data_IF_544142289254
#
_entry.id   IF_544142289254
#
_cell.length_a   1.000
_cell.length_b   1.000
_cell.length_c   1.000
_cell.angle_alpha   90.00
_cell.angle_beta   90.00
_cell.angle_gamma   90.00
#
_symmetry.space_group_name_H-M   'P 1'
#
loop_
_entity.id
_entity.type
_entity.pdbx_description
1 polymer ?
#
# COMPACT_ATOMS: atom_id res chain seq x y z
N UNK A 1 8.04 11.17 15.96
CA UNK A 1 6.66 10.73 16.32
C UNK A 1 6.89 9.38 16.88
N UNK A 2 6.80 9.07 18.13
CA UNK A 2 6.70 7.60 18.94
C UNK A 2 5.78 6.72 18.31
N UNK A 3 6.03 5.85 17.76
CA UNK A 3 5.01 4.55 17.08
C UNK A 3 5.09 3.41 18.62
N UNK A 4 3.91 3.59 19.23
CA UNK A 4 4.18 2.58 20.11
C UNK A 4 4.13 1.24 19.21
N UNK A 5 4.87 0.89 19.02
CA UNK A 5 4.75 -0.78 19.15
C UNK A 5 4.28 -1.24 20.28
N UNK A 6 2.75 -1.85 19.95
CA UNK A 6 2.26 -2.53 20.97
C UNK A 6 2.68 -4.32 20.83
N UNK A 7 4.19 -4.60 21.92
CA UNK A 7 4.16 -5.84 22.49
C UNK A 7 3.19 -5.90 23.32
N UNK A 8 2.75 -7.35 22.86
CA UNK A 8 1.97 -7.72 24.31
C UNK A 8 2.62 -8.50 25.09
N UNK A 9 3.22 -7.74 26.02
CA UNK A 9 3.94 -8.29 27.28
C UNK A 9 3.88 -10.10 28.01
N UNK A 10 2.39 -10.04 27.50
CA UNK A 10 1.91 -11.21 28.38
C UNK A 10 2.43 -12.20 28.01
N UNK A 11 4.16 -12.79 28.19
CA UNK A 11 4.81 -14.05 28.21
C UNK A 11 4.77 -14.44 29.64
N UNK A 12 3.86 -15.52 29.94
CA UNK A 12 4.23 -15.98 31.24
C UNK A 12 4.79 -17.64 31.07
N UNK A 13 6.19 -17.23 30.86
CA UNK A 13 7.15 -18.33 30.69
C UNK A 13 7.67 -18.93 32.25
N UNK A 14 7.26 -18.79 33.07
CA UNK A 14 7.16 -19.34 34.36
C UNK A 14 6.77 -21.13 34.39
N UNK A 15 6.27 -20.95 33.45
CA UNK A 15 5.45 -23.26 33.38
C UNK A 15 6.62 -23.58 32.46
N UNK A 16 7.71 -23.09 32.42
CA UNK A 16 8.66 -23.59 31.30
C UNK A 16 9.85 -24.43 32.35
N UNK A 17 9.53 -25.51 32.68
CA UNK A 17 10.19 -26.95 33.12
C UNK A 17 11.52 -26.68 32.86
N UNK A 18 12.50 -26.15 33.31
CA UNK A 18 13.90 -25.65 33.47
C UNK A 18 14.67 -27.27 33.13
N UNK A 19 14.94 -28.25 33.91
CA UNK A 19 15.38 -29.58 33.84
C UNK A 19 15.67 -30.29 32.69
N UNK A 20 16.70 -29.47 31.80
CA UNK A 20 17.49 -29.92 30.65
C UNK A 20 16.38 -30.76 29.07
N UNK A 21 15.05 -30.58 29.44
CA UNK A 21 14.34 -31.39 28.40
C UNK A 21 13.87 -30.52 27.58
N UNK A 22 14.21 -31.33 26.28
CA UNK A 22 13.91 -30.50 24.89
C UNK A 22 12.21 -30.61 24.84
N UNK A 23 11.72 -29.13 24.82
CA UNK A 23 10.03 -28.58 25.24
C UNK A 23 9.58 -28.67 23.78
N UNK A 24 8.70 -29.69 22.91
CA UNK A 24 8.04 -29.47 22.27
C UNK A 24 8.68 -29.36 20.87
N UNK A 25 8.37 -29.99 19.82
CA UNK A 25 9.01 -29.93 18.56
C UNK A 25 8.86 -28.37 17.95
N UNK A 26 7.84 -27.42 18.20
CA UNK A 26 7.69 -26.72 17.43
C UNK A 26 7.04 -25.37 18.52
N UNK A 27 7.72 -23.87 18.07
CA UNK A 27 7.26 -22.89 18.86
C UNK A 27 6.81 -21.92 18.38
N UNK A 28 5.52 -21.06 18.83
CA UNK A 28 5.01 -20.36 17.63
C UNK A 28 4.86 -18.88 18.75
N UNK A 29 5.70 -17.54 18.13
CA UNK A 29 5.67 -16.90 19.02
C UNK A 29 5.55 -15.18 18.16
N UNK A 30 4.41 -14.29 18.63
CA UNK A 30 4.50 -12.86 18.32
C UNK A 30 6.01 -12.34 17.97
N UNK A 31 6.21 -11.75 17.32
CA UNK A 31 7.59 -10.75 16.83
C UNK A 31 6.97 -9.31 16.77
N UNK A 32 5.93 -8.63 16.03
CA UNK A 32 5.62 -7.33 16.12
C UNK A 32 4.46 -7.04 15.44
N UNK A 33 3.51 -5.85 15.48
CA UNK A 33 2.48 -5.56 14.41
C UNK A 33 3.28 -4.24 14.18
N UNK A 34 3.26 -4.30 12.86
CA UNK A 34 3.23 -2.70 12.25
C UNK A 34 2.19 -2.89 11.48
N UNK A 35 1.81 -1.27 12.35
CA UNK A 35 0.29 -0.46 12.08
C UNK A 35 1.16 0.94 10.44
N UNK A 36 0.95 1.02 9.24
CA UNK A 36 0.96 2.30 8.36
C UNK A 36 -0.02 2.93 8.26
N UNK A 37 -0.35 4.02 8.60
CA UNK A 37 -1.01 4.91 8.23
C UNK A 37 -0.93 5.41 6.97
N UNK A 38 -2.14 5.68 6.25
CA UNK A 38 -2.24 6.72 5.16
C UNK A 38 -1.41 8.00 5.02
N UNK A 39 -1.10 8.82 6.12
CA UNK A 39 0.18 9.60 6.33
C UNK A 39 1.27 9.16 6.27
N UNK A 40 1.93 8.19 6.50
CA UNK A 40 3.18 7.63 6.38
C UNK A 40 3.22 6.97 5.13
N UNK A 41 2.34 6.76 4.33
CA UNK A 41 2.39 6.03 3.25
C UNK A 41 3.33 7.50 1.87
N UNK A 42 3.17 8.48 2.17
CA UNK A 42 3.43 9.72 1.54
C UNK A 42 4.84 10.35 2.06
N UNK A 43 5.96 10.24 0.61
CA UNK A 43 6.73 10.45 0.99
C UNK A 43 7.21 12.70 1.32
N UNK A 44 7.63 13.08 2.02
CA UNK A 44 8.25 14.51 1.67
C UNK A 44 6.98 15.16 1.98
N UNK A 45 6.06 14.57 2.27
CA UNK A 45 4.70 15.13 2.56
C UNK A 45 3.75 15.29 1.73
N UNK A 46 3.52 14.38 1.08
CA UNK A 46 2.70 13.68 -0.32
C UNK A 46 1.69 13.61 0.29
N UNK A 47 0.47 14.25 0.30
CA UNK A 47 -0.67 13.75 0.76
C UNK A 47 -1.28 12.85 -0.37
N UNK A 48 -1.04 11.24 0.05
CA UNK A 48 -1.66 10.46 -0.98
C UNK A 48 -3.27 10.20 -0.79
N UNK A 49 -3.86 10.83 0.02
CA UNK A 49 -4.90 10.87 0.33
C UNK A 49 -5.45 11.95 -0.74
N UNK A 50 -4.87 13.37 -1.24
CA UNK A 50 -5.21 13.77 -1.76
C UNK A 50 -5.05 13.59 -3.22
N UNK A 51 -3.77 12.65 -3.39
CA UNK A 51 -4.04 12.10 -4.84
C UNK A 51 -4.60 11.53 -5.36
N UNK A 52 -5.48 10.40 -4.26
CA UNK A 52 -5.99 9.70 -4.93
C UNK A 52 -7.31 10.12 -4.77
N UNK A 53 -7.55 10.57 -4.24
CA UNK A 53 -9.28 11.78 -4.19
C UNK A 53 -9.50 12.47 -5.65
N UNK A 54 -8.30 13.01 -5.95
CA UNK A 54 -8.05 13.37 -7.65
C UNK A 54 -8.38 12.01 -8.57
N UNK A 55 -7.49 11.19 -8.29
CA UNK A 55 -7.39 10.32 -8.91
C UNK A 55 -8.65 9.77 -9.44
N UNK A 56 -9.29 9.96 -9.00
CA UNK A 56 -10.58 9.24 -8.65
C UNK A 56 -11.60 10.10 -9.44
N UNK A 57 -11.72 11.12 -9.18
CA UNK A 57 -12.02 12.38 -10.66
C UNK A 57 -12.19 12.14 -11.55
N UNK A 58 -10.62 11.76 -11.99
CA UNK A 58 -10.45 11.36 -13.36
C UNK A 58 -10.51 10.57 -13.81
N UNK A 59 -10.59 9.09 -12.83
CA UNK A 59 -10.60 8.05 -13.60
C UNK A 59 -11.98 7.69 -13.89
N UNK A 60 -12.66 7.14 -14.78
CA UNK A 60 -14.09 6.30 -15.03
C UNK A 60 -13.79 5.42 -13.58
N UNK A 61 -15.55 5.37 -13.22
CA UNK A 61 -16.33 4.39 -12.90
C UNK A 61 -17.58 4.06 -12.81
N UNK A 62 -17.90 2.72 -13.20
CA UNK A 62 -17.17 1.49 -13.28
C UNK A 62 -16.74 1.60 -14.37
N UNK A 63 -15.26 1.03 -14.60
CA UNK A 63 -14.76 0.89 -16.11
C UNK A 63 -15.60 -0.43 -16.68
N UNK A 64 -15.90 -0.81 -17.93
CA UNK A 64 -17.19 -1.25 -19.21
C UNK A 64 -16.34 -3.03 -18.79
N UNK A 65 -14.85 -2.81 -19.29
CA UNK A 65 -14.16 -3.78 -19.59
C UNK A 65 -13.86 -4.87 -18.72
N UNK A 66 -13.53 -3.89 -17.53
CA UNK A 66 -12.43 -5.24 -15.84
C UNK A 66 -13.83 -4.81 -14.92
N UNK A 67 -14.84 -4.08 -15.01
CA UNK A 67 -15.83 -4.09 -14.03
C UNK A 67 -15.63 -3.57 -13.06
N UNK A 68 -14.96 -3.15 -12.01
CA UNK A 68 -14.34 -2.80 -11.21
C UNK A 68 -13.50 -1.71 -10.80
N UNK A 69 -12.44 -2.32 -11.50
CA UNK A 69 -10.73 -1.96 -10.96
C UNK A 69 -10.03 -0.94 -11.75
N UNK A 70 -9.41 -0.49 -12.22
CA UNK A 70 -8.64 0.50 -12.95
C UNK A 70 -7.35 -0.54 -12.38
N UNK A 71 -6.79 -1.16 -13.23
CA UNK A 71 -4.97 -1.47 -13.55
C UNK A 71 -3.91 -0.79 -13.73
N UNK A 72 -3.34 -0.65 -12.42
CA UNK A 72 -2.76 1.11 -12.68
C UNK A 72 -1.44 0.40 -13.06
N UNK A 73 -0.86 -0.79 -13.46
CA UNK A 73 0.78 -1.42 -14.16
C UNK A 73 0.26 -1.22 -15.84
N UNK A 74 -1.44 -1.26 -16.25
CA UNK A 74 -1.27 -0.90 -17.49
C UNK A 74 -1.42 0.40 -17.98
N UNK A 75 -1.24 1.16 -16.95
CA UNK A 75 -0.79 3.09 -16.93
C UNK A 75 0.34 2.91 -17.10
N UNK A 76 0.92 2.47 -17.00
CA UNK A 76 2.50 2.75 -16.86
C UNK A 76 3.06 2.10 -17.96
N UNK A 77 2.43 1.34 -18.53
CA UNK A 77 3.03 0.17 -20.21
C UNK A 77 2.53 0.28 -20.57
N UNK A 78 1.01 0.79 -20.85
CA UNK A 78 0.25 0.29 -22.06
C UNK A 78 -0.15 1.85 -22.46
N UNK A 79 0.36 2.43 -23.29
CA UNK A 79 -0.42 3.53 -23.98
C UNK A 79 -2.05 3.34 -24.05
N UNK A 80 -2.25 2.37 -25.08
CA UNK A 80 -3.53 2.54 -25.83
C UNK A 80 -4.26 2.15 -24.24
N UNK A 81 -4.52 1.68 -22.88
CA UNK A 81 -5.10 1.52 -22.10
C UNK A 81 -5.57 2.62 -21.35
N UNK A 82 -4.36 3.76 -21.38
CA UNK A 82 -4.66 4.86 -20.71
C UNK A 82 -5.51 5.88 -22.06
N UNK A 83 -5.71 5.71 -22.97
CA UNK A 83 -6.60 6.36 -24.45
C UNK A 83 -7.90 5.77 -23.80
N UNK A 84 -8.15 4.51 -23.81
CA UNK A 84 -9.64 3.49 -23.57
C UNK A 84 -10.17 4.05 -22.03
N UNK A 85 -9.28 4.47 -21.45
CA UNK A 85 -9.39 5.51 -19.65
C UNK A 85 -10.64 6.38 -20.17
N UNK A 86 -9.35 7.10 -21.00
CA UNK A 86 -9.69 9.03 -21.34
C UNK A 86 -11.39 8.55 -21.75
N UNK A 87 -11.24 7.66 -22.76
CA UNK A 87 -12.59 7.75 -23.92
C UNK A 87 -13.45 7.27 -22.60
N UNK A 88 -13.47 6.72 -21.84
CA UNK A 88 -14.88 6.32 -21.04
C UNK A 88 -14.82 7.23 -20.04
N UNK A 89 -13.78 8.08 -19.38
CA UNK A 89 -14.11 9.19 -18.66
C UNK A 89 -14.84 10.30 -19.38
N UNK A 90 -14.55 10.90 -21.14
CA UNK A 90 -15.45 11.68 -21.76
C UNK A 90 -16.55 11.38 -21.65
N UNK A 91 -17.12 9.97 -22.38
CA UNK A 91 -18.21 9.19 -22.23
C UNK A 91 -18.95 9.26 -20.78
N UNK A 92 -18.45 8.82 -20.03
CA UNK A 92 -19.19 9.41 -18.59
C UNK A 92 -19.35 10.95 -18.27
N UNK A 93 -18.80 11.66 -18.57
CA UNK A 93 -19.11 13.28 -18.08
C UNK A 93 -20.50 13.42 -19.02
N UNK A 94 -20.36 13.03 -20.39
CA UNK A 94 -21.55 13.43 -21.17
C UNK A 94 -23.02 13.00 -20.66
N UNK A 95 -22.96 11.65 -20.26
CA UNK A 95 -24.07 10.88 -19.60
C UNK A 95 -24.41 10.81 -18.32
N UNK A 96 -23.27 11.17 -16.91
CA UNK A 96 -23.58 11.10 -15.56
C UNK A 96 -23.37 12.57 -15.15
N UNK A 97 -24.29 13.18 -14.28
CA UNK A 97 -23.99 14.52 -13.72
C UNK A 97 -23.01 14.51 -12.82
N UNK A 98 -22.94 13.47 -11.80
CA UNK A 98 -22.02 13.25 -10.69
C UNK A 98 -20.43 13.17 -11.13
N UNK A 99 -20.09 12.58 -12.42
CA UNK A 99 -19.06 12.88 -12.50
C UNK A 99 -18.41 13.78 -13.45
N UNK A 100 -19.19 14.79 -14.62
CA UNK A 100 -19.15 15.77 -14.94
C UNK A 100 -19.10 17.42 -13.86
N UNK A 101 -19.94 16.85 -12.95
CA UNK A 101 -19.75 17.97 -11.61
C UNK A 101 -18.34 18.02 -11.12
N UNK A 102 -18.32 16.60 -10.51
CA UNK A 102 -16.90 16.59 -9.89
C UNK A 102 -15.61 17.00 -10.46
N UNK A 103 -15.66 16.49 -12.33
CA UNK A 103 -14.72 17.69 -12.96
C UNK A 103 -14.92 18.76 -13.03
N UNK A 104 -15.55 19.14 -13.25
CA UNK A 104 -16.17 20.66 -13.29
C UNK A 104 -15.41 21.76 -11.91
N UNK A 105 -16.13 21.14 -10.79
CA UNK A 105 -15.46 21.12 -9.65
C UNK A 105 -14.10 21.39 -9.44
N UNK A 106 -12.89 20.36 -9.98
CA UNK A 106 -12.15 20.30 -10.09
C UNK A 106 -11.03 21.24 -11.26
N UNK A 107 -11.49 21.47 -11.85
CA UNK A 107 -11.41 21.74 -13.44
C UNK A 107 -11.58 24.13 -12.28
N UNK A 108 -12.63 24.07 -11.96
CA UNK A 108 -12.89 25.41 -11.18
C UNK A 108 -11.73 25.72 -10.17
N UNK A 109 -11.57 24.22 -9.00
CA UNK A 109 -10.49 24.33 -8.27
C UNK A 109 -9.21 24.90 -8.56
N UNK A 110 -8.86 24.03 -9.26
CA UNK A 110 -7.25 23.93 -9.49
C UNK A 110 -6.68 24.60 -11.15
N UNK A 111 -7.87 24.53 -12.24
CA UNK A 111 -7.64 24.64 -13.21
C UNK A 111 -8.13 26.06 -13.87
N UNK A 112 -8.80 26.72 -13.31
CA UNK A 112 -9.94 27.88 -14.12
C UNK A 112 -8.85 28.62 -14.89
N UNK A 113 -7.69 28.82 -14.62
CA UNK A 113 -6.33 29.42 -15.75
C UNK A 113 -6.81 28.97 -17.17
N UNK A 114 -6.13 27.88 -17.16
CA UNK A 114 -6.48 26.67 -18.32
C UNK A 114 -7.57 27.25 -18.82
N UNK A 115 -9.08 26.41 -18.47
CA UNK A 115 -10.24 26.38 -18.84
C UNK A 115 -11.03 27.30 -19.05
N UNK A 116 -10.50 28.45 -18.31
CA UNK A 116 -11.70 30.02 -17.98
C UNK A 116 -11.42 30.18 -20.11
N UNK A 117 -10.30 30.37 -20.52
CA UNK A 117 -9.84 30.74 -21.77
C UNK A 117 -10.91 30.90 -23.56
N UNK A 118 -11.22 29.12 -22.99
CA UNK A 118 -11.64 28.11 -23.95
C UNK A 118 -13.51 28.03 -23.82
N UNK A 119 -13.37 29.00 -23.10
CA UNK A 119 -15.33 29.25 -22.38
C UNK A 119 -15.45 30.63 -23.61
N UNK A 120 -17.01 30.75 -24.17
CA UNK A 120 -17.31 32.05 -24.58
C UNK A 120 -16.89 33.21 -23.47
N UNK A 121 -16.60 33.95 -24.77
CA UNK A 121 -15.50 35.58 -24.44
C UNK A 121 -16.68 36.23 -22.98
N UNK A 122 -16.06 36.61 -22.43
CA UNK A 122 -16.86 37.19 -20.99
C UNK A 122 -17.40 36.40 -20.38
N UNK A 123 -17.22 35.02 -20.22
CA UNK A 123 -17.68 34.38 -19.30
C UNK A 123 -17.49 34.45 -17.66
N UNK A 124 -18.30 34.72 -16.42
CA UNK A 124 -17.86 35.24 -14.95
C UNK A 124 -17.15 33.67 -14.79
N UNK A 125 -15.96 34.17 -14.25
CA UNK A 125 -15.86 33.00 -13.67
C UNK A 125 -16.53 31.98 -12.70
N UNK A 126 -17.51 32.92 -11.55
CA UNK A 126 -18.51 32.50 -10.91
C UNK A 126 -19.38 31.36 -12.10
N UNK A 127 -19.79 31.46 -13.15
CA UNK A 127 -20.95 30.94 -13.77
C UNK A 127 -19.98 29.14 -14.55
N UNK A 128 -18.80 29.48 -14.59
CA UNK A 128 -17.87 28.44 -15.02
C UNK A 128 -18.16 27.37 -14.92
N UNK A 129 -18.21 26.74 -14.22
CA UNK A 129 -18.93 25.49 -13.66
C UNK A 129 -20.54 25.36 -14.80
N UNK A 130 -21.43 25.86 -14.38
CA UNK A 130 -22.18 25.49 -15.26
C UNK A 130 -22.25 26.10 -16.74
N UNK A 131 -21.52 26.95 -17.73
CA UNK A 131 -21.12 27.27 -18.89
C UNK A 131 -20.29 25.74 -18.91
N UNK A 132 -19.45 25.76 -18.57
CA UNK A 132 -18.38 24.72 -18.56
C UNK A 132 -19.15 23.33 -19.11
N UNK A 133 -19.97 22.84 -18.21
CA UNK A 133 -20.96 21.76 -18.18
C UNK A 133 -21.79 21.34 -19.63
N UNK A 134 -22.63 22.78 -19.84
CA UNK A 134 -23.79 23.37 -21.02
C UNK A 134 -22.89 22.86 -22.13
N UNK A 135 -21.63 23.55 -22.49
CA UNK A 135 -20.49 23.74 -23.60
C UNK A 135 -20.17 21.93 -23.88
N UNK A 136 -19.38 21.46 -22.67
CA UNK A 136 -19.22 20.12 -22.81
C UNK A 136 -20.32 19.51 -23.27
N UNK A 137 -21.48 19.26 -23.27
CA UNK A 137 -22.57 18.52 -23.01
C UNK A 137 -23.43 19.23 -24.88
N UNK A 138 -23.11 20.07 -25.18
CA UNK A 138 -23.62 20.55 -26.40
C UNK A 138 -22.48 19.46 -27.67
N UNK A 139 -23.49 18.91 -28.67
CA UNK A 139 -22.59 18.62 -30.04
C UNK A 139 -22.20 19.96 -30.62
N UNK A 140 -21.09 20.80 -30.48
CA UNK A 140 -20.55 21.20 -31.04
C UNK A 140 -18.58 21.29 -31.25
N UNK A 141 -18.16 22.19 -32.03
CA UNK A 141 -16.81 22.22 -32.26
C UNK A 141 -15.72 22.45 -30.83
N UNK A 142 -16.40 23.41 -30.14
CA UNK A 142 -16.55 23.19 -28.66
C UNK A 142 -15.96 22.42 -27.82
N UNK A 143 -16.83 21.18 -27.91
CA UNK A 143 -16.88 19.99 -27.11
C UNK A 143 -15.88 19.34 -26.92
N UNK A 144 -15.18 19.26 -28.67
CA UNK A 144 -14.35 18.31 -28.71
C UNK A 144 -12.98 19.05 -28.31
N UNK A 145 -12.93 20.32 -28.09
CA UNK A 145 -11.24 21.47 -27.87
C UNK A 145 -11.89 21.12 -25.96
N UNK A 146 -12.62 20.96 -25.19
CA UNK A 146 -12.92 20.94 -23.88
C UNK A 146 -12.71 19.40 -23.47
N UNK A 147 -13.04 18.58 -24.43
CA UNK A 147 -12.80 17.34 -24.42
C UNK A 147 -11.44 16.70 -24.54
N UNK A 148 -10.90 17.57 -25.25
CA UNK A 148 -9.04 17.06 -25.57
C UNK A 148 -8.52 17.95 -24.93
N UNK A 149 -8.54 19.05 -24.42
CA UNK A 149 -7.70 19.55 -23.22
C UNK A 149 -8.45 18.52 -21.67
N UNK A 150 -9.07 18.45 -21.50
CA UNK A 150 -9.91 17.36 -20.59
C UNK A 150 -8.65 15.74 -20.24
N UNK A 151 -8.60 15.54 -22.03
CA UNK A 151 -7.37 14.37 -21.78
C UNK A 151 -6.15 14.33 -21.39
N UNK A 152 -5.91 15.81 -22.37
CA UNK A 152 -4.93 15.72 -21.79
C UNK A 152 -3.69 16.09 -20.08
N UNK A 153 -5.16 17.26 -19.51
CA UNK A 153 -4.46 17.07 -18.07
C UNK A 153 -5.03 15.88 -17.37
N UNK A 154 -5.95 15.22 -17.71
CA UNK A 154 -6.22 13.93 -16.91
C UNK A 154 -5.27 12.49 -17.36
N UNK A 155 -4.96 12.65 -18.88
CA UNK A 155 -3.47 11.99 -18.93
C UNK A 155 -2.38 11.62 -18.78
N UNK A 156 -2.02 13.19 -18.14
CA UNK A 156 -0.46 13.85 -17.79
C UNK A 156 -0.44 13.58 -16.01
N UNK A 157 -1.91 13.70 -15.95
CA UNK A 157 -1.81 13.09 -13.82
C UNK A 157 -1.99 11.78 -13.66
N UNK A 158 -2.47 10.73 -14.67
CA UNK A 158 -2.63 9.31 -14.56
C UNK A 158 -1.55 9.02 -14.67
N UNK A 159 -0.14 9.45 -15.69
CA UNK A 159 1.01 8.59 -16.13
C UNK A 159 1.99 9.21 -14.72
N UNK A 160 1.47 10.60 -14.70
CA UNK A 160 2.30 10.89 -13.28
C UNK A 160 1.99 10.33 -11.96
N UNK A 161 0.71 9.84 -10.82
CA UNK A 161 0.95 8.58 -10.18
C UNK A 161 1.61 7.69 -9.95
N UNK A 162 2.36 8.08 -9.24
CA UNK A 162 3.07 6.84 -8.24
C UNK A 162 3.27 7.00 -7.00
N UNK A 163 3.41 5.65 -6.03
CA UNK A 163 3.82 5.87 -5.12
C UNK A 163 4.98 5.34 -4.77
N UNK A 164 5.54 6.36 -4.07
CA UNK A 164 7.36 6.06 -3.92
C UNK A 164 7.52 4.40 -2.64
N UNK A 165 8.63 4.31 -2.89
CA UNK A 165 9.21 3.13 -1.64
C UNK A 165 8.69 4.13 -0.57
N UNK A 166 8.29 3.13 0.78
CA UNK A 166 8.47 3.71 2.16
C UNK A 166 9.16 3.09 2.84
N UNK A 167 10.09 3.56 3.71
CA UNK A 167 11.02 3.52 4.33
C UNK A 167 10.35 3.34 5.83
N UNK A 168 10.24 2.25 6.60
CA UNK A 168 9.86 2.01 7.65
C UNK A 168 10.88 1.89 8.96
N UNK A 169 10.90 2.83 10.11
CA UNK A 169 11.83 1.99 11.10
C UNK A 169 10.83 0.93 12.25
N UNK A 170 11.57 -0.17 12.04
CA UNK A 170 10.81 -1.20 13.37
C UNK A 170 10.75 -0.45 14.72
N UNK A 171 11.77 0.27 14.72
CA UNK A 171 12.56 0.02 16.38
C UNK A 171 12.79 -0.73 17.15
N UNK A 172 13.38 -0.91 17.95
CA UNK A 172 13.92 -2.14 19.06
C UNK A 172 12.89 -2.75 19.42
N UNK A 173 12.93 -3.77 19.14
CA UNK A 173 11.60 -5.19 19.55
C UNK A 173 12.42 -5.13 21.32
N UNK A 174 11.19 -5.26 22.32
CA UNK A 174 12.01 -5.50 23.72
C UNK A 174 11.35 -7.17 23.74
N UNK A 175 12.55 -8.31 23.28
CA UNK A 175 12.80 -9.37 23.62
C UNK A 175 13.70 -9.71 24.59
N UNK A 176 13.83 -10.34 25.75
CA UNK A 176 14.49 -10.58 26.98
C UNK A 176 15.82 -11.05 26.01
N UNK A 177 16.85 -10.87 25.94
CA UNK A 177 17.93 -11.63 25.42
C UNK A 177 18.37 -13.24 25.62
N UNK A 178 17.87 -13.26 27.38
CA UNK A 178 17.77 -14.77 26.85
C UNK A 178 16.99 -16.10 26.25
N UNK A 179 15.81 -14.63 25.99
CA UNK A 179 14.58 -15.58 24.70
C UNK A 179 15.29 -15.20 23.33
N UNK A 180 16.33 -14.28 23.08
CA UNK A 180 16.75 -14.32 21.87
C UNK A 180 17.97 -14.98 21.94
N UNK A 181 18.50 -15.39 22.54
CA UNK A 181 19.88 -16.29 22.75
C UNK A 181 19.12 -18.06 22.49
N UNK A 182 18.26 -18.12 23.40
CA UNK A 182 17.44 -19.50 23.17
C UNK A 182 16.84 -19.61 22.10
N UNK A 183 16.11 -18.77 20.98
CA UNK A 183 15.74 -19.17 20.12
C UNK A 183 16.91 -18.79 18.91
N UNK A 184 18.00 -17.71 18.78
CA UNK A 184 18.69 -17.59 17.88
C UNK A 184 20.28 -18.70 18.17
N UNK A 185 20.64 -19.30 19.07
CA UNK A 185 21.31 -20.51 19.73
C UNK A 185 20.97 -21.50 18.96
N UNK A 186 21.95 -22.41 18.10
CA UNK A 186 21.84 -23.70 18.15
C UNK A 186 20.91 -23.80 16.68
N UNK A 187 21.01 -22.61 15.95
CA UNK A 187 20.64 -22.72 14.61
C UNK A 187 21.09 -24.19 13.97
N UNK A 188 20.55 -24.84 12.73
CA UNK A 188 21.60 -25.44 11.64
C UNK A 188 21.78 -24.41 10.93
N UNK A 189 23.36 -24.77 10.31
CA UNK A 189 23.71 -23.66 9.51
C UNK A 189 22.88 -23.39 8.32
N UNK A 190 23.19 -22.44 7.19
CA UNK A 190 22.88 -22.09 6.04
C UNK A 190 22.95 -23.02 5.06
N UNK A 191 22.34 -23.93 4.56
CA UNK A 191 23.03 -24.65 3.39
C UNK A 191 22.47 -26.63 3.75
N UNK A 192 22.50 -26.27 5.38
CA UNK A 192 22.25 -28.00 5.74
C UNK A 192 20.94 -28.45 5.18
N UNK A 193 21.23 -30.12 4.44
CA UNK A 193 20.13 -30.72 3.69
C UNK A 193 19.57 -30.95 4.97
N UNK A 194 18.05 -30.96 4.75
CA UNK A 194 17.21 -31.56 6.04
C UNK A 194 17.45 -30.89 7.68
N UNK A 195 17.29 -28.95 7.70
CA UNK A 195 18.00 -28.83 8.79
C UNK A 195 16.62 -29.06 10.02
N UNK A 196 16.78 -29.59 11.38
CA UNK A 196 15.95 -29.56 12.07
C UNK A 196 15.75 -28.46 12.78
N UNK A 197 16.92 -27.66 13.58
CA UNK A 197 16.94 -26.53 14.30
C UNK A 197 16.79 -25.18 13.51
N UNK A 198 15.72 -24.93 13.63
CA UNK A 198 15.44 -23.84 12.21
C UNK A 198 14.32 -22.26 13.13
N UNK A 199 15.01 -21.29 12.56
CA UNK A 199 13.57 -19.94 13.30
C UNK A 199 13.40 -19.84 12.10
N UNK A 200 11.95 -19.33 11.89
CA UNK A 200 11.29 -18.91 10.52
C UNK A 200 10.38 -17.55 10.96
N UNK A 201 10.56 -16.80 10.34
CA UNK A 201 9.78 -15.41 10.47
C UNK A 201 8.29 -15.91 9.62
N UNK A 202 7.17 -15.58 9.76
CA UNK A 202 6.09 -15.06 8.89
C UNK A 202 4.95 -14.41 9.50
N UNK A 203 4.07 -14.35 8.76
CA UNK A 203 2.88 -13.25 9.16
C UNK A 203 1.38 -13.64 8.09
N UNK A 204 0.81 -12.29 8.86
CA UNK A 204 -0.43 -11.96 8.29
C UNK A 204 0.07 -10.69 8.12
N UNK A 205 -0.85 -10.00 6.61
CA UNK A 205 -0.70 -8.91 6.40
C UNK A 205 -2.47 -8.23 6.22
N UNK A 206 -3.17 -6.79 6.32
CA UNK A 206 -4.62 -6.56 6.08
C UNK A 206 -4.01 -5.26 5.70
N UNK A 207 -4.58 -4.81 3.92
CA UNK A 207 -4.88 -3.66 3.64
C UNK A 207 -6.26 -3.13 3.86
N UNK A 208 -6.42 -1.65 4.23
CA UNK A 208 -8.11 -1.62 3.99
C UNK A 208 -7.81 -0.45 3.05
N UNK A 209 -6.40 -0.30 2.11
CA UNK A 209 -6.99 0.84 0.99
C UNK A 209 -7.32 0.06 0.07
N UNK A 210 -8.35 0.74 -0.75
CA UNK A 210 -8.96 0.73 -2.36
C UNK A 210 -8.33 0.47 -2.96
N UNK A 211 -6.86 -0.28 -2.79
CA UNK A 211 -5.82 -0.82 -3.67
C UNK A 211 -5.32 -2.15 -3.40
N UNK A 212 -5.25 -2.61 -4.83
CA UNK A 212 -3.96 -3.81 -4.46
C UNK A 212 -2.57 -3.21 -4.59
N UNK A 213 -1.83 -3.69 -3.71
CA UNK A 213 -0.73 -3.66 -3.22
C UNK A 213 0.30 -5.42 -3.94
N UNK A 214 1.45 -4.99 -3.91
CA UNK A 214 2.36 -5.73 -4.34
C UNK A 214 3.56 -4.96 -3.27
N UNK A 215 4.00 -5.60 -1.87
CA UNK A 215 5.06 -5.41 -1.22
C UNK A 215 5.98 -6.32 -1.50
N UNK A 216 7.47 -6.06 -1.52
CA UNK A 216 8.71 -6.80 -1.33
C UNK A 216 9.21 -6.33 0.42
N UNK A 217 8.43 -6.42 1.16
CA UNK A 217 9.33 -5.78 2.66
C UNK A 217 10.77 -6.24 2.68
N UNK A 218 11.49 -5.58 3.04
CA UNK A 218 13.28 -6.03 3.32
C UNK A 218 13.42 -5.34 4.91
N UNK A 219 14.30 -6.61 5.40
CA UNK A 219 14.45 -6.13 6.79
C UNK A 219 16.34 -6.05 6.60
N UNK A 220 16.76 -4.56 6.58
CA UNK A 220 17.59 -3.88 6.24
C UNK A 220 18.30 -4.06 8.02
N UNK A 221 19.74 -4.26 8.36
CA UNK A 221 20.74 -4.71 7.22
C UNK A 221 20.37 -6.39 6.93
N UNK A 222 19.49 -7.40 7.18
CA UNK A 222 19.64 -8.61 7.08
C UNK A 222 19.01 -8.78 5.53
N UNK A 223 19.10 -9.79 5.18
CA UNK A 223 18.88 -10.46 3.87
C UNK A 223 17.24 -11.57 3.30
N UNK A 224 16.63 -10.82 4.53
CA UNK A 224 15.09 -11.27 5.18
C UNK A 224 14.28 -10.40 4.14
N UNK A 225 13.76 -10.92 3.25
CA UNK A 225 12.49 -10.25 2.31
C UNK A 225 11.38 -11.25 1.98
N UNK A 226 10.02 -10.66 1.71
CA UNK A 226 9.16 -11.15 1.38
C UNK A 226 8.81 -10.63 0.23
N UNK A 227 7.56 -11.28 -0.76
CA UNK A 227 7.19 -10.67 -1.46
C UNK A 227 5.77 -11.39 -1.52
N UNK A 228 4.98 -10.12 -1.20
CA UNK A 228 3.44 -10.18 -0.90
C UNK A 228 2.51 -9.23 -1.35
N UNK A 229 1.24 -10.02 -1.96
CA UNK A 229 0.50 -9.18 -2.48
C UNK A 229 -1.30 -9.25 -1.70
N UNK A 230 -1.47 -8.11 -1.65
CA UNK A 230 -2.59 -8.00 -0.75
C UNK A 230 -3.67 -7.13 -1.45
N UNK A 231 -5.43 -7.58 -1.54
CA UNK A 231 -6.06 -7.27 -1.78
C UNK A 231 -6.71 -6.18 -0.99
N UNK A 232 -7.60 -5.58 -1.21
CA UNK A 232 -8.58 -4.57 -0.26
C UNK A 232 -9.29 -5.31 0.46
N UNK A 233 -8.92 -5.30 1.51
CA UNK A 233 -9.55 -5.54 2.80
C UNK A 233 -9.50 -7.18 3.27
N UNK A 234 -8.22 -8.24 2.18
CA UNK A 234 -8.44 -9.56 2.35
C UNK A 234 -6.96 -9.44 2.98
N UNK A 235 -7.10 -10.54 4.10
CA UNK A 235 -6.27 -11.07 4.81
C UNK A 235 -4.85 -11.70 3.86
N UNK A 236 -3.86 -11.38 4.04
CA UNK A 236 -2.65 -11.81 3.11
C UNK A 236 -1.86 -12.61 3.75
N UNK A 237 -1.54 -13.99 4.03
CA UNK A 237 -0.55 -14.71 4.13
C UNK A 237 0.98 -14.66 3.79
N UNK A 238 1.81 -14.21 4.91
CA UNK A 238 3.46 -13.61 5.02
C UNK A 238 3.79 -15.43 4.72
N UNK A 239 4.62 -15.85 3.81
CA UNK A 239 5.19 -17.29 4.08
C UNK A 239 6.27 -17.11 5.03
N UNK A 240 6.51 -18.40 5.72
CA UNK A 240 7.34 -18.76 6.57
C UNK A 240 8.76 -18.51 5.36
N UNK A 241 9.76 -17.63 6.43
CA UNK A 241 11.19 -17.26 5.81
C UNK A 241 12.71 -17.45 6.86
N UNK A 242 13.54 -18.32 6.03
CA UNK A 242 14.55 -18.77 7.33
C UNK A 242 14.94 -17.47 7.62
N UNK A 243 15.45 -17.57 9.41
CA UNK A 243 16.16 -16.94 10.04
C UNK A 243 17.93 -17.48 9.95
N UNK A 244 18.76 -16.92 9.87
CA UNK A 244 20.16 -17.60 9.94
C UNK A 244 21.16 -16.90 10.87
N UNK A 245 21.73 -17.29 11.67
CA UNK A 245 22.69 -16.70 12.63
C UNK A 245 22.37 -15.28 13.52
N UNK A 246 22.72 -14.53 13.00
CA UNK A 246 22.13 -13.09 13.76
C UNK A 246 21.17 -11.95 13.41
N UNK A 247 20.08 -13.00 12.26
CA UNK A 247 19.36 -11.92 11.92
C UNK A 247 17.85 -11.77 12.80
N UNK A 248 17.86 -12.37 13.20
CA UNK A 248 16.92 -12.19 14.62
C UNK A 248 17.43 -11.27 15.70
N UNK A 249 18.95 -11.48 15.79
CA UNK A 249 19.60 -10.20 16.57
C UNK A 249 19.63 -8.82 15.87
N UNK A 250 19.85 -8.89 14.74
CA UNK A 250 20.03 -7.51 14.21
C UNK A 250 18.16 -7.07 13.89
N UNK A 251 17.10 -7.79 13.75
CA UNK A 251 15.99 -7.61 13.41
C UNK A 251 15.45 -6.66 14.74
N UNK A 252 15.63 -7.44 16.05
CA UNK A 252 15.31 -7.25 17.37
C UNK A 252 15.93 -5.53 17.94
N UNK A 253 16.94 -5.92 17.47
CA UNK A 253 18.09 -4.36 18.21
C UNK A 253 17.88 -3.28 17.11
N UNK A 254 16.57 -3.27 16.47
CA UNK A 254 16.09 -2.22 15.75
C UNK A 254 16.65 -2.39 14.02
N UNK A 255 15.57 -2.48 13.31
CA UNK A 255 15.65 -2.17 11.61
C UNK A 255 14.65 -1.74 10.69
N UNK A 256 15.27 -0.97 9.85
CA UNK A 256 14.52 -0.78 8.61
C UNK A 256 13.83 -1.49 7.66
N UNK A 257 12.68 -1.24 7.91
CA UNK A 257 11.95 -2.52 6.37
C UNK A 257 11.73 -1.18 5.39
N UNK A 258 12.50 -1.44 4.94
CA UNK A 258 12.12 -0.85 3.07
C UNK A 258 10.96 -1.42 2.51
N UNK A 259 9.97 -0.64 2.21
CA UNK A 259 8.79 -1.29 1.59
C UNK A 259 8.76 -0.77 -0.29
N UNK A 260 9.15 -1.64 -0.69
CA UNK A 260 8.84 -1.24 -2.34
C UNK A 260 7.55 -1.65 -2.56
N UNK A 261 6.69 -0.55 -2.66
CA UNK A 261 5.31 -0.47 -2.78
C UNK A 261 4.79 -0.54 -4.77
N UNK A 262 4.20 -1.50 -5.30
CA UNK A 262 3.72 -1.66 -6.15
C UNK A 262 2.41 -1.44 -6.50
N UNK A 263 1.75 -0.27 -6.77
CA UNK A 263 0.19 -0.42 -7.03
C UNK A 263 0.12 -1.35 -7.86
N UNK A 264 -1.11 -1.67 -8.12
CA UNK A 264 -1.64 -2.93 -9.23
C UNK A 264 -2.71 -2.59 -9.46
N UNK A 265 -4.14 -2.67 -8.82
CA UNK A 265 -5.16 -2.35 -8.71
C UNK A 265 -5.62 -1.07 -7.97
N UNK A 266 -6.71 -0.25 -8.42
CA UNK A 266 -7.48 0.93 -7.86
C UNK A 266 -9.35 0.05 -8.08
N UNK A 267 -9.20 0.82 -7.10
CA UNK A 267 -11.43 0.38 -6.98
C UNK A 267 -11.62 1.73 -7.07
N UNK A 268 -12.49 2.91 -8.30
CA UNK A 268 -12.79 3.87 -8.13
C UNK A 268 -14.53 3.71 -7.73
N UNK A 269 -14.43 4.75 -6.60
CA UNK A 269 -15.43 4.95 -5.31
C UNK A 269 -15.38 4.73 -4.31
N UNK A 270 -14.44 3.63 -4.15
CA UNK A 270 -14.28 3.34 -2.59
C UNK A 270 -13.81 4.10 -1.12
N UNK A 271 -13.43 5.20 -2.26
CA UNK A 271 -12.67 6.48 -1.35
C UNK A 271 -11.81 6.46 -0.63
N UNK A 272 -10.64 7.11 -0.22
CA UNK A 272 -9.65 6.90 0.74
C UNK A 272 -10.16 8.02 2.02
N UNK A 273 -10.24 7.31 3.34
CA UNK A 273 -10.05 7.99 4.48
C UNK A 273 -9.08 8.06 5.51
N UNK A 274 -8.86 9.01 6.34
CA UNK A 274 -7.47 9.43 7.15
C UNK A 274 -7.54 7.89 8.30
N UNK A 275 -8.49 7.24 8.41
CA UNK A 275 -8.59 5.77 9.51
C UNK A 275 -8.02 4.59 8.28
N UNK A 276 -7.83 4.62 7.56
CA UNK A 276 -7.10 3.71 6.24
C UNK A 276 -5.68 3.30 6.71
N UNK A 277 -5.36 1.57 7.21
CA UNK A 277 -4.30 1.33 7.48
C UNK A 277 -3.68 0.12 6.82
N UNK A 278 -2.70 -0.50 6.87
CA UNK A 278 -1.89 -1.64 6.38
C UNK A 278 -1.28 -1.77 7.86
N UNK A 279 -1.60 -3.16 8.18
CA UNK A 279 -1.50 -3.75 9.65
C UNK A 279 -0.75 -5.15 8.81
N UNK A 280 0.63 -5.26 9.10
CA UNK A 280 1.24 -6.13 9.40
C UNK A 280 1.54 -7.11 10.75
N UNK A 281 1.12 -8.34 10.93
CA UNK A 281 1.66 -8.82 12.50
C UNK A 281 2.39 -9.73 11.33
N UNK A 282 3.90 -9.67 12.48
CA UNK A 282 4.87 -10.80 12.09
C UNK A 282 5.15 -12.16 13.39
N UNK A 283 5.34 -13.04 13.00
CA UNK A 283 5.61 -14.16 14.07
C UNK A 283 6.83 -14.84 14.26
N UNK A 284 7.20 -15.44 14.98
CA UNK A 284 8.49 -16.40 14.77
C UNK A 284 7.76 -17.46 14.83
N UNK A 285 8.20 -19.12 14.39
CA UNK A 285 8.10 -20.46 14.72
C UNK A 285 9.83 -20.55 14.48
N UNK A 286 9.94 -21.02 15.62
CA UNK A 286 11.00 -22.41 16.23
C UNK A 286 11.10 -23.84 15.87
N UNK A 287 11.73 -24.42 15.50
CA UNK A 287 11.48 -26.26 15.18
C UNK A 287 12.91 -26.77 15.58
N UNK A 288 12.75 -27.88 16.29
CA UNK A 288 13.80 -28.39 16.58
C UNK A 288 14.20 -28.25 17.97
N UNK A 289 13.04 -28.03 18.88
CA UNK A 289 13.04 -27.41 20.80
C UNK A 289 13.74 -26.15 20.71
N UNK A 290 13.54 -25.78 22.37
CA UNK A 290 14.51 -25.14 22.83
C UNK A 290 15.62 -25.74 23.45
N UNK A 291 17.09 -25.56 23.52
CA UNK A 291 17.59 -25.89 24.31
C UNK A 291 18.10 -24.77 25.45
N UNK A 292 17.79 -24.83 26.42
CA UNK A 292 18.36 -24.40 27.96
C UNK A 292 19.60 -24.40 28.36
N UNK A 293 20.49 -23.29 28.05
CA UNK A 293 21.70 -23.51 28.57
C UNK A 293 21.40 -22.93 30.25
N UNK A 294 21.53 -24.25 30.95
CA UNK A 294 21.52 -23.68 32.09
C UNK A 294 22.79 -23.47 33.33
#
# INVERSE_FOLDING_TARGET
MLVTSCIDNNYDLSEIDTDGVVIGDEFRLPLATVTVSMSELGKDGTDIKALFDEADIWLPSPLPADGKYVDLQKIQHTPSYIDELLDELIEQMKRSDAKINAVADLLYDKYLGTFLPLLPPNTDPKDFKQVFITMFRATTGLQEELAGEVRDLAGGYLTDLKIEDVTYDLGRIDLGSDVVDMLADNLDPKGTANPRNTLDIYGEIISALPVSLQFSPRFYPTEVEFDIRVEPNVKAKIGETRLHENDLRQIIDGTEIILPVKLEKYFPGSGFTPDQKIVIALRLVKRGGLKLNL
#
